data_IF_066780210747
#
_entry.id   IF_066780210747
#
_cell.length_a   1.000
_cell.length_b   1.000
_cell.length_c   1.000
_cell.angle_alpha   90.00
_cell.angle_beta   90.00
_cell.angle_gamma   90.00
#
_symmetry.space_group_name_H-M   'P 1'
#
loop_
_entity.id
_entity.type
_entity.pdbx_description
1 polymer ?
#
# COMPACT_ATOMS: atom_id res chain seq x y z
N UNK A 1 5.30 10.26 -10.41
CA UNK A 1 4.23 8.51 -10.80
C UNK A 1 5.18 7.68 -11.17
N UNK A 2 4.77 6.83 -10.21
CA UNK A 2 5.32 5.31 -10.90
C UNK A 2 4.87 4.83 -12.21
N UNK A 3 5.40 3.81 -13.54
CA UNK A 3 5.36 3.44 -14.27
C UNK A 3 5.28 2.26 -14.13
N UNK A 4 4.23 1.38 -14.12
CA UNK A 4 3.70 -0.41 -14.23
C UNK A 4 4.13 -1.00 -15.12
N UNK A 5 4.92 -0.27 -16.48
CA UNK A 5 5.02 -1.26 -17.62
C UNK A 5 6.48 -2.19 -17.48
N UNK A 6 7.46 -1.72 -17.30
CA UNK A 6 8.78 -2.23 -17.12
C UNK A 6 8.22 -3.95 -15.83
N UNK A 7 7.70 -3.28 -14.91
CA UNK A 7 7.74 -4.59 -14.05
C UNK A 7 6.73 -5.50 -13.96
N UNK A 8 5.50 -5.37 -15.00
CA UNK A 8 4.42 -6.34 -15.97
C UNK A 8 5.53 -6.69 -16.66
N UNK A 9 6.04 -5.97 -17.64
CA UNK A 9 7.06 -6.69 -18.98
C UNK A 9 7.82 -7.86 -18.13
N UNK A 10 8.54 -7.58 -17.28
CA UNK A 10 9.78 -7.97 -16.66
C UNK A 10 9.03 -9.48 -16.28
N UNK A 11 7.45 -9.77 -15.20
CA UNK A 11 6.98 -10.43 -14.84
C UNK A 11 6.30 -11.50 -15.61
N UNK A 12 5.99 -11.21 -17.08
CA UNK A 12 5.23 -11.97 -18.13
C UNK A 12 6.62 -12.21 -19.26
N UNK A 13 7.84 -12.15 -19.12
CA UNK A 13 8.72 -12.66 -19.84
C UNK A 13 9.60 -13.43 -18.66
N UNK A 14 9.35 -13.67 -17.30
CA UNK A 14 9.68 -14.49 -16.19
C UNK A 14 8.82 -15.66 -16.03
N UNK A 15 7.51 -15.81 -16.20
CA UNK A 15 6.67 -16.44 -16.46
C UNK A 15 6.78 -17.81 -17.38
N UNK A 16 7.74 -17.48 -18.64
CA UNK A 16 8.02 -18.45 -19.28
C UNK A 16 9.05 -19.36 -18.89
N UNK A 17 9.89 -18.94 -17.88
CA UNK A 17 11.35 -19.66 -17.67
C UNK A 17 11.14 -19.99 -16.47
N UNK A 18 10.33 -19.04 -15.09
CA UNK A 18 10.44 -19.79 -13.62
C UNK A 18 9.09 -20.09 -13.17
N UNK A 19 9.19 -20.79 -12.18
CA UNK A 19 8.04 -20.95 -11.69
C UNK A 19 7.41 -19.79 -10.69
N UNK A 20 5.47 -19.65 -11.24
CA UNK A 20 4.91 -18.78 -11.47
C UNK A 20 4.89 -18.46 -9.97
N UNK A 21 4.85 -19.13 -8.80
CA UNK A 21 5.00 -18.84 -7.50
C UNK A 21 5.92 -17.58 -7.00
N UNK A 22 7.37 -18.07 -8.06
CA UNK A 22 8.19 -17.03 -7.52
C UNK A 22 8.31 -16.10 -8.24
N UNK A 23 7.60 -15.61 -9.78
CA UNK A 23 7.39 -14.45 -10.22
C UNK A 23 6.57 -13.83 -9.28
N UNK A 24 5.33 -13.94 -8.87
CA UNK A 24 4.27 -13.70 -8.46
C UNK A 24 4.56 -13.21 -6.83
N UNK A 25 5.50 -13.73 -6.13
CA UNK A 25 6.55 -13.42 -4.83
C UNK A 25 7.51 -12.06 -5.15
N UNK A 26 8.18 -11.94 -6.45
CA UNK A 26 8.65 -10.81 -6.59
C UNK A 26 8.20 -9.70 -7.16
N UNK A 27 6.91 -10.00 -8.03
CA UNK A 27 6.17 -8.70 -8.40
C UNK A 27 5.33 -8.10 -6.71
N UNK A 28 4.98 -8.89 -5.64
CA UNK A 28 4.58 -8.13 -4.58
C UNK A 28 5.89 -7.97 -4.06
N UNK A 29 6.73 -8.01 -3.93
CA UNK A 29 7.92 -7.56 -3.32
C UNK A 29 8.10 -6.25 -3.90
N UNK A 30 8.34 -5.98 -5.08
CA UNK A 30 8.73 -5.05 -6.16
C UNK A 30 7.24 -3.81 -5.83
N UNK A 31 6.40 -4.26 -5.66
CA UNK A 31 5.17 -3.48 -5.31
C UNK A 31 5.05 -2.93 -4.03
N UNK A 32 5.62 -2.91 -2.70
CA UNK A 32 5.85 -3.05 -1.58
C UNK A 32 7.21 -2.06 -1.76
N UNK A 33 8.36 -2.77 -1.98
CA UNK A 33 9.57 -1.61 -2.28
C UNK A 33 8.96 -0.19 -2.89
N UNK A 34 8.29 0.19 -4.61
CA UNK A 34 8.05 1.19 -4.57
C UNK A 34 6.95 2.07 -3.76
N UNK A 35 6.04 1.14 -3.49
CA UNK A 35 5.43 2.04 -2.20
C UNK A 35 6.44 2.78 -1.36
N UNK A 36 7.01 2.35 -0.49
CA UNK A 36 8.33 2.58 0.67
C UNK A 36 9.15 3.90 -0.27
N UNK A 37 9.38 3.54 -1.85
CA UNK A 37 10.44 4.85 -2.47
C UNK A 37 9.21 5.85 -2.63
N UNK A 38 7.90 6.24 -2.98
CA UNK A 38 6.87 6.70 -3.13
C UNK A 38 7.14 7.44 -2.22
N UNK A 39 6.32 6.75 -0.76
CA UNK A 39 5.81 7.33 0.42
C UNK A 39 7.48 8.27 0.85
N UNK A 40 8.16 7.22 0.84
CA UNK A 40 9.99 8.78 1.06
C UNK A 40 10.04 9.85 0.62
N UNK A 41 9.53 9.63 -0.70
CA UNK A 41 9.93 11.18 -1.65
C UNK A 41 8.92 12.31 -1.17
N UNK A 42 7.68 11.73 -0.26
CA UNK A 42 6.32 12.83 -0.01
C UNK A 42 6.81 12.89 1.26
N UNK A 43 7.16 11.92 2.42
CA UNK A 43 7.35 11.84 3.08
C UNK A 43 7.16 13.38 4.26
N UNK A 44 6.25 13.95 4.86
CA UNK A 44 6.23 14.95 6.31
C UNK A 44 6.90 14.41 7.15
N UNK A 45 6.96 15.99 8.24
CA UNK A 45 7.23 15.40 9.16
C UNK A 45 6.59 14.61 10.38
N UNK A 46 5.33 14.27 10.25
CA UNK A 46 4.41 13.24 10.79
C UNK A 46 5.29 11.67 10.71
N UNK A 47 5.98 11.23 9.58
CA UNK A 47 6.34 10.06 9.43
C UNK A 47 5.23 9.16 9.66
N UNK A 48 3.85 9.53 9.90
CA UNK A 48 2.53 8.21 10.02
C UNK A 48 2.12 8.23 8.10
N UNK A 49 2.03 7.02 8.22
CA UNK A 49 1.57 6.24 6.69
C UNK A 49 -0.25 5.61 7.18
N UNK A 50 -0.94 5.46 6.67
CA UNK A 50 -2.19 4.56 6.34
C UNK A 50 -2.28 4.24 5.06
N UNK A 51 -2.41 3.14 5.38
CA UNK A 51 -2.64 1.92 3.83
C UNK A 51 -4.46 1.56 3.80
N UNK A 52 -4.93 2.58 2.85
CA UNK A 52 -6.37 2.53 2.52
C UNK A 52 -6.19 1.60 1.31
N UNK A 53 -7.91 1.18 1.00
CA UNK A 53 -7.80 0.59 -0.39
C UNK A 53 -8.15 -0.51 -0.38
N UNK A 54 -9.35 -1.63 -1.16
CA UNK A 54 -9.01 -3.10 -1.41
C UNK A 54 -7.74 -3.87 -1.88
N UNK A 55 -6.85 -3.10 -2.49
CA UNK A 55 -5.45 -3.97 -2.35
C UNK A 55 -4.93 -4.30 -1.15
N UNK A 56 -4.99 -3.48 0.07
CA UNK A 56 -4.45 -4.06 1.27
C UNK A 56 -5.29 -5.54 1.82
N UNK A 57 -6.05 -6.00 0.72
CA UNK A 57 -6.93 -6.95 1.58
C UNK A 57 -5.68 -8.42 1.50
N UNK A 58 -5.04 -8.05 0.28
CA UNK A 58 -3.97 -9.07 -0.23
C UNK A 58 -3.16 -9.00 1.30
N UNK A 59 -3.18 -10.14 1.66
CA UNK A 59 -2.12 -10.06 3.08
C UNK A 59 -0.76 -10.60 2.70
N UNK A 60 -0.22 -10.95 2.14
CA UNK A 60 1.46 -10.51 1.30
C UNK A 60 2.00 -9.32 1.32
N UNK A 61 1.11 -8.86 0.59
CA UNK A 61 1.61 -7.37 0.32
C UNK A 61 1.33 -6.39 1.45
N UNK A 62 0.16 -6.64 2.41
CA UNK A 62 0.04 -5.50 3.27
C UNK A 62 0.90 -5.51 4.33
N UNK A 63 1.19 -7.06 4.71
CA UNK A 63 2.24 -7.63 5.72
C UNK A 63 3.64 -6.79 5.49
N UNK A 64 3.45 -7.59 4.38
CA UNK A 64 5.14 -7.13 3.38
C UNK A 64 5.64 -5.42 3.08
N UNK A 65 4.47 -4.88 2.42
CA UNK A 65 4.41 -3.43 2.37
C UNK A 65 4.56 -2.43 4.10
N UNK A 66 3.81 -3.65 4.61
CA UNK A 66 3.62 -2.21 6.36
C UNK A 66 4.95 -2.92 6.96
N UNK A 67 5.63 -3.82 6.65
CA UNK A 67 7.10 -3.88 7.71
C UNK A 67 7.92 -3.29 6.84
N UNK A 68 8.07 -3.12 5.57
CA UNK A 68 8.98 -2.28 4.86
C UNK A 68 8.58 -0.86 5.35
N UNK A 69 7.67 0.21 5.24
CA UNK A 69 7.93 1.62 5.76
C UNK A 69 8.09 1.37 7.46
N UNK A 70 7.69 0.39 7.99
CA UNK A 70 8.56 0.66 9.60
C UNK A 70 10.14 0.32 9.79
N UNK A 71 10.51 -0.28 9.23
CA UNK A 71 12.04 -1.01 8.56
C UNK A 71 12.31 0.47 8.10
N UNK A 72 11.92 1.50 7.38
CA UNK A 72 12.00 3.19 6.79
C UNK A 72 11.79 4.17 7.54
N UNK A 73 11.38 4.02 9.16
CA UNK A 73 11.17 4.53 10.23
C UNK A 73 9.55 4.98 9.78
N UNK A 74 8.97 4.81 9.15
CA UNK A 74 7.18 5.23 9.09
C UNK A 74 7.01 4.45 10.17
N UNK A 75 5.62 5.46 10.79
CA UNK A 75 4.43 4.82 11.37
C UNK A 75 3.52 4.03 10.45
N UNK A 76 3.47 3.25 10.46
CA UNK A 76 2.56 2.43 9.08
C UNK A 76 0.83 1.69 10.00
N UNK A 77 0.16 2.47 9.73
CA UNK A 77 -1.35 1.71 9.97
C UNK A 77 -2.24 0.88 9.05
N UNK A 78 -2.62 0.05 9.16
CA UNK A 78 -3.66 -0.89 8.06
C UNK A 78 -5.37 -0.51 8.87
N UNK A 79 -6.00 -0.24 8.37
CA UNK A 79 -7.64 -0.86 8.86
C UNK A 79 -8.23 -2.25 9.31
N UNK A 80 -8.47 -1.62 10.81
CA UNK A 80 -8.88 -2.93 11.56
C UNK A 80 -10.12 -3.23 11.66
N UNK A 81 -10.87 -2.32 11.85
CA UNK A 81 -12.32 -2.26 12.82
C UNK A 81 -12.82 -1.55 11.41
N UNK A 82 -12.62 -1.18 10.61
CA UNK A 82 -13.62 -0.92 9.25
C UNK A 82 -12.94 -1.29 8.25
N UNK A 83 -13.62 -1.99 7.03
CA UNK A 83 -13.01 -2.70 5.91
C UNK A 83 -12.12 -1.45 5.17
N UNK A 84 -11.18 -1.96 4.63
CA UNK A 84 -9.82 -1.30 4.00
C UNK A 84 -10.42 -0.93 2.30
N UNK A 85 -11.61 -1.93 1.98
CA UNK A 85 -12.33 -1.37 1.18
C UNK A 85 -13.38 -0.73 1.09
N UNK A 86 -14.19 -0.71 0.08
CA UNK A 86 -15.36 0.33 -0.10
C UNK A 86 -16.07 0.43 0.46
N UNK A 87 -15.96 -0.84 1.18
CA UNK A 87 -17.36 -1.13 2.73
C UNK A 87 -16.82 0.28 3.57
N UNK A 88 -15.71 0.51 3.75
CA UNK A 88 -15.27 1.83 4.72
C UNK A 88 -15.28 2.95 4.29
N UNK A 89 -15.47 3.19 3.07
CA UNK A 89 -15.82 4.63 2.47
C UNK A 89 -16.85 5.48 3.24
N UNK A 90 -18.04 5.25 3.35
CA UNK A 90 -18.86 5.63 4.13
C UNK A 90 -18.08 6.48 5.64
N UNK A 91 -17.63 5.46 6.17
CA UNK A 91 -17.37 6.21 7.71
C UNK A 91 -16.13 6.88 7.52
N UNK A 92 -15.26 6.78 6.76
CA UNK A 92 -14.23 7.68 5.99
C UNK A 92 -14.65 9.27 5.40
N UNK A 93 -15.59 9.23 5.19
CA UNK A 93 -16.40 10.79 4.23
C UNK A 93 -16.72 11.27 5.90
N UNK A 94 -17.76 10.16 6.62
CA UNK A 94 -18.73 10.92 7.96
C UNK A 94 -17.54 11.53 9.00
N UNK A 95 -16.48 11.11 8.96
CA UNK A 95 -15.27 11.03 10.18
C UNK A 95 -14.21 12.90 9.72
N UNK A 96 -14.29 12.94 8.05
CA UNK A 96 -13.67 13.93 7.35
C UNK A 96 -14.55 15.12 7.75
N UNK A 97 -16.08 14.88 7.47
CA UNK A 97 -17.44 15.78 7.76
C UNK A 97 -17.37 16.31 9.41
N UNK A 98 -17.13 15.45 10.14
CA UNK A 98 -17.08 15.35 11.50
C UNK A 98 -16.38 16.46 11.75
N UNK A 99 -14.94 16.01 11.44
CA UNK A 99 -13.46 16.98 11.80
C UNK A 99 -13.71 18.23 10.89
N UNK A 100 -14.16 18.76 9.57
CA UNK A 100 -14.47 19.68 9.62
C UNK A 100 -15.37 20.38 10.22
N UNK A 101 -16.43 20.02 10.32
CA UNK A 101 -17.43 21.01 11.48
C UNK A 101 -16.96 21.20 12.16
N UNK A 102 -16.22 20.22 13.30
CA UNK A 102 -15.96 20.62 14.66
C UNK A 102 -14.69 21.81 14.61
N UNK A 103 -14.27 22.57 13.79
CA UNK A 103 -13.11 23.07 13.35
C UNK A 103 -13.84 25.08 12.76
N UNK A 104 -15.19 24.54 12.73
CA UNK A 104 -16.39 26.03 12.56
C UNK A 104 -16.19 26.39 14.10
#
# INVERSE_FOLDING_TARGET
>A
MYDPAPTLREALERVAVEPVGLVAARFHTTVAEVTVALVSRVGGPSRTVCLGGGVWQNSRLATQTTAALQTAGFHAYLGARVPVNDGGISYGQAVVAAAQLARR
#
